data_IF_090119375365
#
_entry.id   IF_090119375365
#
_cell.length_a   1.000
_cell.length_b   1.000
_cell.length_c   1.000
_cell.angle_alpha   90.00
_cell.angle_beta   90.00
_cell.angle_gamma   90.00
#
_symmetry.space_group_name_H-M   'P 1'
#
loop_
_entity.id
_entity.type
_entity.pdbx_description
1 polymer ?
#
# COMPACT_ATOMS: atom_id res chain seq x y z
N UNK A 1 23.52 -16.96 4.69
CA UNK A 1 22.26 -18.01 4.87
C UNK A 1 21.20 -16.83 4.65
N UNK A 2 20.03 -17.01 3.74
CA UNK A 2 18.68 -15.81 3.98
C UNK A 2 17.36 -16.53 4.29
N UNK A 3 16.34 -15.55 4.68
CA UNK A 3 15.13 -15.97 4.97
C UNK A 3 14.21 -15.30 3.46
N UNK A 4 13.25 -16.36 3.17
CA UNK A 4 11.80 -15.87 2.24
C UNK A 4 10.97 -15.72 3.15
N UNK A 5 9.71 -15.14 2.97
CA UNK A 5 8.87 -14.99 3.98
C UNK A 5 7.41 -14.25 2.47
N UNK A 6 6.45 -15.34 2.23
CA UNK A 6 5.39 -14.92 2.31
C UNK A 6 4.18 -15.00 2.90
N UNK A 7 3.50 -14.08 2.48
CA UNK A 7 2.25 -13.71 3.20
C UNK A 7 0.71 -13.15 2.44
N UNK A 8 -0.45 -13.87 2.48
CA UNK A 8 -1.50 -13.61 1.68
C UNK A 8 -2.43 -13.17 2.35
N UNK A 9 -3.76 -12.25 2.09
CA UNK A 9 -4.66 -12.13 3.02
C UNK A 9 -5.83 -11.97 1.85
N UNK A 10 -6.79 -12.45 2.44
CA UNK A 10 -8.28 -11.93 1.58
C UNK A 10 -9.06 -11.73 2.58
N UNK A 11 -10.33 -10.25 1.79
CA UNK A 11 -11.33 -9.86 2.92
C UNK A 11 -12.61 -9.88 1.91
N UNK A 12 -13.77 -10.30 2.43
CA UNK A 12 -14.85 -9.91 1.27
C UNK A 12 -15.83 -9.74 2.46
N UNK A 13 -16.60 -8.50 2.32
CA UNK A 13 -17.76 -7.78 3.04
C UNK A 13 -18.95 -7.50 1.98
N UNK A 14 -19.87 -8.11 2.54
CA UNK A 14 -21.60 -8.01 2.33
C UNK A 14 -21.88 -7.16 3.27
N UNK A 15 -22.56 -5.57 3.28
CA UNK A 15 -23.08 -4.64 4.33
C UNK A 15 -24.55 -4.48 3.96
N UNK A 16 -25.59 -4.24 4.14
CA UNK A 16 -26.29 -3.75 3.99
C UNK A 16 -27.54 -3.30 4.77
N UNK A 17 -27.64 -1.97 4.90
CA UNK A 17 -28.51 -0.90 5.95
C UNK A 17 -29.71 -0.51 4.98
N UNK A 18 -30.69 -0.18 6.00
CA UNK A 18 -31.81 0.91 5.36
C UNK A 18 -32.34 1.67 6.71
N UNK A 19 -31.36 3.60 6.31
CA UNK A 19 -31.81 4.17 7.06
C UNK A 19 -32.89 5.06 7.04
N UNK A 20 -33.81 4.89 8.35
CA UNK A 20 -34.36 6.26 8.17
C UNK A 20 -34.18 7.29 7.86
N UNK A 21 -34.70 8.24 6.84
CA UNK A 21 -34.50 9.93 6.63
C UNK A 21 -35.93 10.87 6.52
N UNK A 22 -35.60 11.65 7.19
CA UNK A 22 -36.92 12.55 7.47
C UNK A 22 -37.40 13.01 6.39
N UNK A 23 -36.49 12.85 4.88
CA UNK A 23 -37.03 13.22 3.80
C UNK A 23 -37.30 12.17 3.03
N UNK A 24 -37.23 10.60 3.57
CA UNK A 24 -37.31 9.69 2.32
C UNK A 24 -38.21 8.78 3.49
N UNK A 25 -39.50 8.52 2.47
CA UNK A 25 -40.10 7.39 4.03
C UNK A 25 -40.10 6.29 3.69
N UNK A 26 -39.36 5.82 2.69
CA UNK A 26 -38.85 4.16 2.73
C UNK A 26 -36.97 4.22 2.88
N UNK A 27 -36.70 5.64 3.82
CA UNK A 27 -35.27 5.31 4.51
C UNK A 27 -34.27 5.19 3.22
N UNK A 28 -33.26 5.27 3.53
CA UNK A 28 -32.00 5.29 2.66
C UNK A 28 -31.02 4.22 2.80
N UNK A 29 -31.46 2.94 1.57
CA UNK A 29 -31.14 2.09 1.10
C UNK A 29 -29.06 2.09 0.79
N UNK A 30 -28.71 1.55 2.22
CA UNK A 30 -26.86 1.84 1.74
C UNK A 30 -26.43 0.34 1.40
N UNK A 31 -25.90 0.16 0.52
CA UNK A 31 -25.31 -1.58 0.24
C UNK A 31 -23.91 -1.33 -0.13
N UNK A 32 -22.90 -2.10 0.85
CA UNK A 32 -21.19 -2.23 0.50
C UNK A 32 -21.20 -3.45 0.06
N UNK A 33 -20.55 -3.47 -1.20
CA UNK A 33 -19.81 -5.05 -1.13
C UNK A 33 -18.72 -4.76 -1.45
N UNK A 34 -17.51 -5.57 -0.82
CA UNK A 34 -16.00 -5.50 -1.02
C UNK A 34 -15.20 -6.58 -1.08
N UNK A 35 -14.50 -6.69 -1.68
CA UNK A 35 -13.16 -7.94 -2.18
C UNK A 35 -12.22 -7.12 -1.95
N UNK A 36 -11.12 -7.74 -1.11
CA UNK A 36 -9.77 -6.87 -1.28
C UNK A 36 -8.74 -8.49 -1.30
N UNK A 37 -8.01 -8.10 -1.69
CA UNK A 37 -7.01 -9.54 -2.08
C UNK A 37 -5.34 -8.41 -1.89
N UNK A 38 -4.78 -9.23 -0.64
CA UNK A 38 -3.74 -8.73 -0.39
C UNK A 38 -2.24 -9.64 -0.48
N UNK A 39 -1.28 -9.38 -0.87
CA UNK A 39 -0.38 -10.71 -1.38
C UNK A 39 0.98 -9.39 -1.12
N UNK A 40 2.18 -10.21 0.07
CA UNK A 40 3.22 -9.44 0.58
C UNK A 40 4.66 -10.76 0.17
N UNK A 41 5.77 -10.50 -0.50
CA UNK A 41 6.89 -10.58 -0.17
C UNK A 41 7.62 -10.32 0.11
N UNK A 42 8.40 -11.16 1.02
CA UNK A 42 10.19 -10.31 1.69
C UNK A 42 11.27 -11.27 1.61
N UNK A 43 12.24 -10.89 1.00
CA UNK A 43 13.71 -12.00 1.06
C UNK A 43 14.86 -10.82 1.96
N UNK A 44 15.56 -11.80 2.82
CA UNK A 44 16.62 -10.64 3.25
C UNK A 44 17.65 -11.64 3.31
N UNK A 45 18.66 -11.22 2.29
CA UNK A 45 20.20 -11.86 2.66
C UNK A 45 21.26 -11.45 3.37
N UNK A 46 21.95 -12.29 3.74
CA UNK A 46 23.55 -11.65 4.29
C UNK A 46 24.23 -12.26 2.81
N UNK A 47 25.15 -10.63 2.51
CA UNK A 47 25.79 -11.32 1.38
C UNK A 47 27.47 -11.46 1.76
N UNK A 48 28.15 -10.56 2.51
CA UNK A 48 28.87 -11.17 3.70
C UNK A 48 29.10 -10.59 5.06
N UNK A 49 29.83 -10.54 5.40
CA UNK A 49 29.81 -9.87 7.46
C UNK A 49 29.57 -8.35 7.51
N UNK A 50 29.46 -7.89 6.20
CA UNK A 50 29.25 -6.26 6.55
C UNK A 50 28.26 -5.90 5.86
N UNK A 51 28.25 -6.62 4.87
CA UNK A 51 26.49 -6.57 3.59
C UNK A 51 25.71 -7.64 3.84
N UNK A 52 24.64 -6.98 4.03
CA UNK A 52 23.14 -7.60 4.09
C UNK A 52 22.38 -6.66 3.06
N UNK A 53 21.33 -7.39 2.16
CA UNK A 53 20.12 -7.07 1.41
C UNK A 53 18.78 -7.41 2.11
N UNK A 54 17.93 -6.26 1.79
CA UNK A 54 16.58 -6.89 1.79
C UNK A 54 15.82 -6.31 0.72
N UNK A 55 14.88 -7.37 0.29
CA UNK A 55 14.34 -6.99 -0.87
C UNK A 55 12.83 -7.14 -0.47
N UNK A 56 11.46 -6.95 -1.38
CA UNK A 56 9.91 -7.49 -0.69
C UNK A 56 9.04 -6.50 -1.89
N UNK A 57 7.91 -7.42 -2.42
CA UNK A 57 7.03 -6.72 -2.94
C UNK A 57 5.55 -6.58 -2.45
N UNK A 58 4.68 -5.94 -2.61
CA UNK A 58 3.27 -6.23 -2.00
C UNK A 58 2.54 -5.90 -3.33
N UNK A 59 1.21 -6.41 -3.60
CA UNK A 59 0.49 -6.45 -3.93
C UNK A 59 -0.56 -6.23 -3.62
N UNK A 60 -1.90 -6.08 -3.93
CA UNK A 60 -3.57 -5.21 -3.91
C UNK A 60 -4.17 -5.29 -4.89
N UNK A 61 -5.07 -5.84 -4.88
CA UNK A 61 -6.42 -5.84 -5.48
C UNK A 61 -7.99 -5.81 -5.01
N UNK A 62 -8.53 -4.46 -4.98
CA UNK A 62 -9.52 -4.32 -3.70
C UNK A 62 -10.72 -3.82 -5.03
N UNK A 63 -11.70 -4.61 -4.97
CA UNK A 63 -12.67 -4.01 -5.49
C UNK A 63 -13.77 -3.43 -4.58
N UNK A 64 -14.20 -2.25 -5.07
CA UNK A 64 -15.73 -1.93 -4.26
C UNK A 64 -16.43 -1.66 -4.93
N UNK A 65 -17.97 -2.14 -4.38
CA UNK A 65 -19.13 -1.80 -4.78
C UNK A 65 -20.10 -1.38 -3.98
N UNK A 66 -20.21 0.28 -4.09
CA UNK A 66 -21.77 0.91 -3.02
C UNK A 66 -22.50 0.95 -3.91
N UNK A 67 -23.44 0.73 -3.25
CA UNK A 67 -25.28 0.91 -3.82
C UNK A 67 -25.59 2.38 -3.06
N UNK A 68 -25.96 3.24 -3.07
CA UNK A 68 -26.93 4.60 -2.34
C UNK A 68 -28.30 4.97 -3.56
N UNK A 69 -28.96 4.34 -2.68
CA UNK A 69 -30.44 4.60 -3.01
C UNK A 69 -30.61 4.09 -4.98
N UNK A 70 -30.09 5.06 -5.79
CA UNK A 70 -30.51 5.17 -7.24
C UNK A 70 -29.05 5.22 -7.86
N UNK A 71 -27.55 5.52 -7.29
CA UNK A 71 -26.72 5.68 -7.36
C UNK A 71 -25.64 4.24 -7.35
N UNK A 72 -24.78 3.71 -8.35
CA UNK A 72 -23.94 2.99 -7.56
C UNK A 72 -22.76 3.39 -8.58
N UNK A 73 -21.82 3.64 -7.37
CA UNK A 73 -19.91 3.84 -7.50
C UNK A 73 -19.52 2.13 -7.36
N UNK A 74 -18.82 1.95 -8.58
CA UNK A 74 -17.61 0.93 -8.84
C UNK A 74 -16.77 1.16 -8.89
N UNK A 75 -15.38 0.67 -7.61
CA UNK A 75 -13.93 1.32 -7.93
C UNK A 75 -13.50 0.15 -7.91
N UNK A 76 -12.34 -0.11 -8.86
CA UNK A 76 -10.94 -1.27 -8.59
C UNK A 76 -9.62 -0.55 -8.15
N UNK A 77 -9.20 -1.05 -7.59
CA UNK A 77 -7.86 -0.68 -7.09
C UNK A 77 -6.70 -2.01 -7.43
N UNK A 78 -5.89 -1.56 -8.06
CA UNK A 78 -4.59 -2.30 -8.22
C UNK A 78 -3.36 -1.63 -7.77
N UNK A 79 -2.60 -1.93 -6.76
CA UNK A 79 -1.48 -1.52 -5.91
C UNK A 79 -0.41 -2.31 -6.03
N UNK A 80 0.68 -2.11 -6.61
CA UNK A 80 1.89 -2.55 -6.50
C UNK A 80 2.66 -2.06 -6.03
N UNK A 81 3.56 -2.53 -4.89
CA UNK A 81 4.47 -1.92 -4.46
C UNK A 81 6.32 -3.08 -4.11
N UNK A 82 7.38 -1.86 -4.50
CA UNK A 82 8.15 -3.18 -4.55
C UNK A 82 9.60 -1.82 -3.69
N UNK A 83 10.68 -2.66 -3.38
CA UNK A 83 11.68 -2.03 -2.36
C UNK A 83 12.97 -3.19 -1.98
N UNK A 84 13.68 -2.09 -2.08
CA UNK A 84 15.04 -2.75 -2.39
C UNK A 84 16.49 -2.22 -1.17
N UNK A 85 16.51 -2.67 0.23
CA UNK A 85 17.45 -2.06 0.80
C UNK A 85 18.26 -2.50 1.03
N UNK A 86 19.15 -2.17 1.20
CA UNK A 86 20.83 -2.41 1.36
C UNK A 86 21.84 -2.16 2.63
N UNK A 87 22.11 -2.89 3.33
CA UNK A 87 22.84 -2.36 4.85
C UNK A 87 24.02 -3.08 4.75
N UNK A 88 25.30 -1.53 4.86
CA UNK A 88 26.19 -1.76 4.98
C UNK A 88 26.52 -1.76 6.33
N UNK A 89 27.39 -2.94 7.32
CA UNK A 89 28.08 -2.42 8.63
C UNK A 89 29.33 -2.37 8.44
N UNK A 90 29.59 -1.20 8.42
CA UNK A 90 31.47 -0.45 8.57
C UNK A 90 32.07 -0.77 9.31
N UNK A 91 31.48 -0.46 10.54
CA UNK A 91 31.40 -1.29 12.02
C UNK A 91 30.65 -1.46 13.47
N UNK A 92 30.74 -1.71 14.17
CA UNK A 92 29.63 -1.93 15.59
C UNK A 92 29.18 -0.42 15.84
N UNK A 93 29.73 0.67 15.45
CA UNK A 93 29.38 1.95 16.15
C UNK A 93 28.05 2.50 14.72
N UNK A 94 28.77 2.25 13.67
CA UNK A 94 28.47 3.08 12.14
C UNK A 94 27.62 1.84 11.32
N UNK A 95 26.52 1.57 10.76
CA UNK A 95 25.24 1.37 9.48
C UNK A 95 25.07 2.27 9.48
N UNK A 96 25.27 2.28 7.67
CA UNK A 96 24.70 2.72 6.36
C UNK A 96 23.73 1.52 5.97
N UNK A 97 22.23 2.15 5.38
CA UNK A 97 21.37 1.24 4.89
C UNK A 97 20.99 2.32 3.52
N UNK A 98 20.98 2.57 2.53
CA UNK A 98 20.31 2.71 1.41
C UNK A 98 19.53 1.87 0.69
N UNK A 99 18.63 2.51 -0.67
CA UNK A 99 17.65 1.69 -0.96
C UNK A 99 16.61 2.43 -2.06
N UNK A 100 15.99 1.60 -2.60
CA UNK A 100 14.86 2.90 -3.40
C UNK A 100 13.20 1.78 -3.35
N UNK A 101 12.47 2.38 -3.43
CA UNK A 101 10.53 1.78 -3.37
C UNK A 101 10.49 2.35 -4.72
N UNK A 102 9.59 1.50 -5.06
CA UNK A 102 8.52 1.92 -6.36
C UNK A 102 7.09 1.51 -5.99
N UNK A 103 5.95 2.52 -6.04
CA UNK A 103 4.79 2.22 -5.70
C UNK A 103 4.41 2.43 -7.37
N UNK A 104 3.03 1.91 -7.68
CA UNK A 104 2.24 1.86 -9.00
C UNK A 104 1.07 1.85 -8.78
N UNK A 105 0.48 2.32 -8.63
CA UNK A 105 -1.46 2.68 -8.56
C UNK A 105 -2.22 2.73 -9.44
N UNK A 106 -3.02 1.96 -9.97
CA UNK A 106 -4.26 2.37 -10.91
C UNK A 106 -4.74 1.94 -10.37
N UNK A 107 -5.99 3.33 -10.30
CA UNK A 107 -7.18 3.21 -9.28
C UNK A 107 -8.07 3.33 -10.61
N UNK A 108 -9.86 2.47 -11.00
CA UNK A 108 -10.78 2.72 -11.58
C UNK A 108 -12.17 3.07 -11.25
N UNK A 109 -12.34 4.08 -11.15
CA UNK A 109 -14.01 4.59 -10.66
C UNK A 109 -14.31 4.71 -11.75
N UNK A 110 -16.14 3.48 -11.82
CA UNK A 110 -17.00 4.28 -12.54
C UNK A 110 -18.53 4.30 -11.36
N UNK A 111 -18.91 5.57 -11.74
CA UNK A 111 -20.15 6.36 -11.62
C UNK A 111 -21.08 6.11 -12.28
N UNK A 112 -22.35 5.69 -11.83
CA UNK A 112 -23.28 5.12 -12.78
C UNK A 112 -24.50 5.70 -12.34
N UNK A 113 -25.47 6.85 -12.45
CA UNK A 113 -26.90 7.61 -12.49
C UNK A 113 -28.17 7.30 -12.88
N UNK A 114 -28.89 6.88 -12.52
CA UNK A 114 -30.20 7.31 -13.37
C UNK A 114 -30.65 7.36 -14.38
N UNK A 115 -30.22 8.87 -14.05
CA UNK A 115 -30.58 10.13 -15.06
C UNK A 115 -28.88 10.56 -16.04
N UNK A 116 -28.49 9.89 -16.32
CA UNK A 116 -27.15 10.25 -17.70
C UNK A 116 -26.17 9.04 -17.80
N UNK A 117 -25.55 8.92 -18.44
CA UNK A 117 -24.85 8.50 -19.45
C UNK A 117 -23.45 8.41 -18.14
N UNK A 118 -23.09 7.04 -17.73
CA UNK A 118 -22.40 6.94 -16.46
C UNK A 118 -20.64 8.02 -16.60
N UNK A 119 -20.43 7.93 -15.68
CA UNK A 119 -18.77 8.57 -15.96
C UNK A 119 -17.58 7.63 -15.57
N UNK A 120 -16.86 7.54 -16.41
CA UNK A 120 -15.01 6.88 -15.80
C UNK A 120 -14.15 7.65 -15.01
N UNK A 121 -13.80 7.20 -14.21
CA UNK A 121 -12.72 8.12 -13.47
C UNK A 121 -11.62 7.26 -13.62
N UNK A 122 -10.01 7.57 -14.45
CA UNK A 122 -9.11 6.30 -13.99
C UNK A 122 -7.93 7.32 -13.56
N UNK A 123 -7.49 6.77 -12.23
CA UNK A 123 -6.51 7.56 -11.75
C UNK A 123 -4.89 6.72 -11.83
N UNK A 124 -4.13 6.78 -12.16
CA UNK A 124 -2.60 6.52 -12.20
C UNK A 124 -1.60 7.07 -11.64
N UNK A 125 -1.06 6.35 -10.75
CA UNK A 125 -0.27 7.06 -9.81
C UNK A 125 1.04 5.96 -9.82
N UNK A 126 2.20 6.40 -10.16
CA UNK A 126 3.51 6.29 -10.19
C UNK A 126 4.47 6.75 -9.45
N UNK A 127 4.91 6.14 -8.25
CA UNK A 127 5.86 7.06 -7.31
C UNK A 127 6.79 6.17 -7.12
N UNK A 128 8.45 6.54 -7.49
CA UNK A 128 9.73 6.06 -7.32
C UNK A 128 10.21 6.94 -6.62
N UNK A 129 11.17 6.45 -5.20
CA UNK A 129 11.88 7.11 -4.26
C UNK A 129 13.01 6.11 -3.65
N UNK A 130 14.14 7.15 -3.66
CA UNK A 130 15.43 6.68 -3.43
C UNK A 130 15.55 6.79 -2.11
N UNK A 131 16.09 6.47 -0.78
CA UNK A 131 16.37 6.94 0.37
C UNK A 131 17.78 6.31 0.86
N UNK A 132 18.52 6.72 1.98
CA UNK A 132 19.81 6.85 3.06
C UNK A 132 19.87 6.70 4.73
N UNK A 133 20.11 6.36 5.04
CA UNK A 133 19.65 6.12 6.49
C UNK A 133 20.65 5.68 7.35
N UNK A 134 21.66 6.20 7.98
CA UNK A 134 22.74 6.05 8.98
C UNK A 134 22.59 5.92 10.58
N UNK A 135 23.25 4.90 11.18
CA UNK A 135 22.62 4.64 12.30
C UNK A 135 24.26 5.24 13.11
N UNK A 136 24.20 5.67 13.99
CA UNK A 136 25.56 5.92 14.64
C UNK A 136 25.55 5.97 16.41
N UNK A 137 26.33 5.08 16.44
CA UNK A 137 26.08 4.28 18.04
C UNK A 137 27.68 5.40 19.16
N UNK A 138 27.30 6.85 19.33
CA UNK A 138 28.29 7.56 20.46
C UNK A 138 28.94 7.13 21.16
N UNK A 139 28.26 6.38 22.45
CA UNK A 139 28.33 5.46 23.36
C UNK A 139 27.40 4.36 23.96
N UNK A 140 27.42 3.77 24.58
CA UNK A 140 26.27 2.85 25.21
C UNK A 140 25.04 3.19 25.26
N UNK A 141 24.87 4.42 26.03
CA UNK A 141 23.93 5.29 26.40
C UNK A 141 23.25 6.42 25.11
N UNK A 142 24.10 6.59 23.85
CA UNK A 142 23.63 7.63 22.94
C UNK A 142 24.09 6.77 21.29
N UNK A 143 23.13 6.99 20.79
CA UNK A 143 22.57 6.59 19.64
C UNK A 143 21.82 7.57 18.90
N UNK A 144 22.54 8.09 17.32
CA UNK A 144 21.99 8.73 16.44
C UNK A 144 21.36 7.68 15.37
N UNK A 145 20.27 8.29 14.53
CA UNK A 145 19.54 7.55 13.85
C UNK A 145 19.32 8.99 12.38
N UNK A 146 19.65 8.76 11.48
CA UNK A 146 19.35 10.09 10.79
C UNK A 146 18.47 9.30 9.50
N UNK A 147 17.82 9.57 8.65
CA UNK A 147 17.07 9.08 7.22
C UNK A 147 16.67 10.31 6.79
N UNK A 148 16.99 10.43 5.04
CA UNK A 148 17.21 11.27 4.01
C UNK A 148 16.25 10.50 2.60
N UNK A 149 15.37 11.30 2.37
CA UNK A 149 14.61 10.34 1.06
C UNK A 149 14.20 11.35 0.30
N UNK A 150 14.21 11.19 -1.20
CA UNK A 150 13.96 11.83 -2.10
C UNK A 150 12.95 10.64 -3.06
N UNK A 151 11.89 11.53 -3.82
CA UNK A 151 10.81 11.12 -4.42
C UNK A 151 10.56 11.89 -5.57
N UNK A 152 9.91 10.73 -6.75
CA UNK A 152 9.82 11.23 -8.21
C UNK A 152 8.02 10.87 -8.44
N UNK A 153 7.42 11.03 -8.88
CA UNK A 153 6.11 10.81 -9.30
C UNK A 153 5.71 11.54 -10.92
#
# INVERSE_FOLDING_TARGET
MGLFKLYGAFDTTNFELIQGDINDVEGVRFKLDNNNVYLNGSYRGILNDTWSMHGGFSYTHAKNNMDIIDRTIKDTENSLHTKLKFKNRINNRFKLYFGAECFATNFKEKYNDASSQGSTYVYDNNIAAAFAEADIFISKNLAFKTRVRSEYS
#
